data_IF_909712104192
#
_entry.id   IF_909712104192
#
_cell.length_a   1.000
_cell.length_b   1.000
_cell.length_c   1.000
_cell.angle_alpha   90.00
_cell.angle_beta   90.00
_cell.angle_gamma   90.00
#
_symmetry.space_group_name_H-M   'P 1'
#
loop_
_entity.id
_entity.type
_entity.pdbx_description
1 polymer ?
#
# COMPACT_ATOMS: atom_id res chain seq x y z
N UNK A 1 5.59 -7.38 -9.98
CA UNK A 1 4.79 -6.43 -9.68
C UNK A 1 3.99 -6.46 -8.07
N UNK A 2 4.11 -5.52 -7.52
CA UNK A 2 4.27 -5.08 -6.00
C UNK A 2 2.89 -5.69 -5.72
N UNK A 3 2.80 -6.09 -4.28
CA UNK A 3 1.37 -6.70 -3.51
C UNK A 3 1.99 -7.67 -2.32
N UNK A 4 1.06 -7.38 -1.75
CA UNK A 4 0.97 -8.17 -0.24
C UNK A 4 -0.18 -9.02 -0.09
N UNK A 5 0.66 -9.98 0.97
CA UNK A 5 -0.06 -11.09 1.50
C UNK A 5 -0.28 -10.70 3.08
N UNK A 6 -1.89 -10.43 3.25
CA UNK A 6 -2.32 -10.13 4.44
C UNK A 6 -2.81 -11.41 5.53
N UNK A 7 -2.18 -11.54 6.18
CA UNK A 7 -2.04 -12.81 7.66
C UNK A 7 -2.90 -12.46 8.18
N UNK A 8 -4.03 -13.45 8.98
CA UNK A 8 -4.43 -13.83 10.31
C UNK A 8 -4.48 -15.06 10.63
N UNK A 9 -4.00 -15.38 11.74
CA UNK A 9 -3.76 -16.59 12.50
C UNK A 9 -3.43 -16.10 13.90
N UNK A 10 -4.39 -16.24 15.06
CA UNK A 10 -4.89 -15.84 16.24
C UNK A 10 -4.41 -17.38 16.95
N UNK A 11 -4.12 -16.85 18.28
CA UNK A 11 -3.42 -18.46 19.04
C UNK A 11 -4.47 -19.19 18.86
N UNK A 12 -6.10 -18.61 19.40
CA UNK A 12 -7.00 -19.88 19.44
C UNK A 12 -7.75 -20.01 18.19
N UNK A 13 -7.56 -19.80 16.86
CA UNK A 13 -8.18 -20.00 15.86
C UNK A 13 -7.54 -21.25 15.62
N UNK A 14 -8.33 -22.01 14.72
CA UNK A 14 -8.16 -23.34 14.24
C UNK A 14 -7.61 -23.21 12.57
N UNK A 15 -8.05 -22.14 12.01
CA UNK A 15 -7.52 -21.89 10.68
C UNK A 15 -6.58 -20.66 10.80
N UNK A 16 -5.90 -20.39 9.49
CA UNK A 16 -5.25 -19.24 9.27
C UNK A 16 -5.77 -18.58 7.66
N UNK A 17 -6.45 -17.34 7.47
CA UNK A 17 -6.56 -16.35 6.81
C UNK A 17 -5.57 -15.63 5.90
N UNK A 18 -5.63 -15.75 4.96
CA UNK A 18 -4.26 -14.93 3.72
C UNK A 18 -5.27 -14.56 2.64
N UNK A 19 -5.18 -12.84 2.48
CA UNK A 19 -5.84 -12.24 1.66
C UNK A 19 -4.45 -11.79 1.10
N UNK A 20 -4.78 -11.92 -0.24
CA UNK A 20 -3.51 -11.26 -1.83
C UNK A 20 -4.58 -10.03 -1.71
N UNK A 21 -3.42 -8.96 -2.44
CA UNK A 21 -3.62 -7.30 -2.27
C UNK A 21 -2.63 -7.26 -3.52
N UNK A 22 -3.45 -6.17 -4.42
CA UNK A 22 -2.33 -6.19 -5.65
C UNK A 22 -2.79 -5.16 -6.04
N UNK A 23 -1.31 -4.39 -6.88
CA UNK A 23 -1.99 -3.05 -7.63
C UNK A 23 -1.96 -3.32 -8.84
N UNK A 24 -3.39 -3.34 -9.19
CA UNK A 24 -3.91 -4.04 -10.75
C UNK A 24 -3.48 -2.68 -11.74
N UNK A 25 -3.29 -1.60 -11.63
CA UNK A 25 -3.40 -0.27 -12.28
C UNK A 25 -2.74 1.15 -12.20
N UNK A 26 -2.23 2.02 -12.43
CA UNK A 26 -1.26 3.14 -12.37
C UNK A 26 -1.37 3.54 -10.47
N UNK A 27 -2.97 3.72 -10.09
CA UNK A 27 -3.31 4.11 -8.94
C UNK A 27 -4.44 3.12 -8.17
N UNK A 28 -5.04 2.32 -8.73
CA UNK A 28 -5.76 0.79 -8.46
C UNK A 28 -5.37 -0.06 -7.62
N UNK A 29 -5.87 -0.39 -6.59
CA UNK A 29 -5.43 -1.21 -5.80
C UNK A 29 -6.76 -2.29 -5.47
N UNK A 30 -6.59 -3.73 -5.59
CA UNK A 30 -7.49 -4.58 -5.36
C UNK A 30 -7.31 -5.73 -4.48
N UNK A 31 -8.14 -6.23 -3.43
CA UNK A 31 -8.10 -7.94 -3.11
C UNK A 31 -8.47 -9.06 -4.46
N UNK A 32 -7.25 -10.21 -4.71
CA UNK A 32 -7.70 -10.61 -5.89
C UNK A 32 -7.56 -12.29 -5.44
N UNK A 33 -7.22 -12.20 -4.28
CA UNK A 33 -7.75 -13.78 -3.66
C UNK A 33 -7.71 -13.57 -2.34
N UNK A 34 -8.15 -14.58 -2.03
CA UNK A 34 -8.66 -15.04 -0.36
C UNK A 34 -8.56 -16.60 -0.01
N UNK A 35 -7.97 -17.04 0.41
CA UNK A 35 -7.57 -18.63 0.84
C UNK A 35 -7.86 -18.64 2.96
N UNK A 36 -8.77 -19.48 2.86
CA UNK A 36 -8.21 -19.80 4.70
C UNK A 36 -8.19 -21.46 4.72
N UNK A 37 -6.90 -21.56 5.50
CA UNK A 37 -6.17 -22.75 5.64
C UNK A 37 -6.47 -23.80 7.34
N UNK A 38 -6.94 -24.51 7.10
CA UNK A 38 -7.01 -25.29 8.55
C UNK A 38 -5.78 -25.72 8.85
N UNK A 39 -5.38 -25.58 10.09
CA UNK A 39 -4.00 -26.03 10.59
C UNK A 39 -3.93 -27.44 10.50
N UNK A 40 -4.78 -28.27 10.63
CA UNK A 40 -4.98 -30.24 10.31
C UNK A 40 -4.62 -30.02 8.73
N UNK A 41 -4.38 -29.13 8.31
CA UNK A 41 -4.38 -29.39 6.24
C UNK A 41 -2.57 -30.10 6.22
N UNK A 42 -2.93 -31.12 5.69
CA UNK A 42 -1.57 -31.92 5.59
C UNK A 42 -0.50 -31.00 4.70
N UNK A 43 -0.93 -30.01 3.62
CA UNK A 43 -0.07 -28.92 2.83
C UNK A 43 0.00 -27.83 3.74
N UNK A 44 -0.81 -27.51 4.60
CA UNK A 44 -0.60 -26.07 5.15
C UNK A 44 0.90 -25.32 5.46
N UNK A 45 2.38 -25.77 5.84
CA UNK A 45 2.55 -24.78 5.19
C UNK A 45 3.49 -24.58 4.10
N UNK A 46 3.26 -25.84 3.15
CA UNK A 46 3.57 -25.23 1.56
C UNK A 46 2.65 -24.35 0.84
N UNK A 47 1.41 -24.12 1.67
CA UNK A 47 0.30 -23.27 1.00
C UNK A 47 0.12 -22.42 1.57
N UNK A 48 0.53 -21.98 2.77
CA UNK A 48 1.26 -20.95 2.87
C UNK A 48 2.04 -20.26 2.13
N UNK A 49 3.63 -20.73 2.15
CA UNK A 49 4.75 -20.77 1.71
C UNK A 49 4.25 -20.36 -0.18
N UNK A 50 3.58 -20.84 -0.45
CA UNK A 50 2.84 -20.91 -2.15
C UNK A 50 2.33 -19.02 -2.33
N UNK A 51 1.58 -18.88 -0.98
CA UNK A 51 0.40 -18.26 -1.42
C UNK A 51 1.43 -16.84 -0.96
N UNK A 52 2.48 -16.94 0.05
CA UNK A 52 3.03 -15.61 0.27
C UNK A 52 4.26 -15.17 -0.28
N UNK A 53 4.83 -16.65 -1.35
CA UNK A 53 6.10 -16.28 -2.54
C UNK A 53 6.11 -14.51 -2.91
N UNK A 54 7.10 -14.12 -3.43
CA UNK A 54 7.02 -12.83 -3.99
C UNK A 54 5.66 -11.57 -3.32
N UNK A 55 5.45 -11.67 -2.73
CA UNK A 55 4.62 -10.83 -1.85
C UNK A 55 5.25 -10.26 -0.71
N UNK A 56 4.63 -9.12 -0.32
CA UNK A 56 5.65 -8.71 1.62
C UNK A 56 4.74 -9.07 2.18
N UNK A 57 4.32 -9.59 3.13
CA UNK A 57 3.85 -10.46 4.18
C UNK A 57 3.42 -9.37 4.79
N UNK A 58 2.25 -9.04 5.67
CA UNK A 58 1.51 -8.58 6.28
C UNK A 58 0.81 -9.39 7.31
N UNK A 59 1.59 -9.12 8.89
CA UNK A 59 0.39 -10.14 9.71
C UNK A 59 -0.43 -8.70 10.32
N UNK A 60 -1.62 -9.15 10.52
CA UNK A 60 -2.87 -8.60 11.61
C UNK A 60 -2.07 -8.53 13.12
N UNK A 61 -3.00 -7.72 13.93
CA UNK A 61 -3.03 -7.23 15.47
C UNK A 61 -3.36 -9.03 15.52
N UNK A 62 -1.99 -9.64 16.98
CA UNK A 62 -2.31 -11.03 17.38
C UNK A 62 -1.88 -11.93 16.64
N UNK A 63 -1.80 -11.61 15.47
CA UNK A 63 -1.36 -13.13 14.86
C UNK A 63 0.30 -13.69 15.53
N UNK A 64 0.02 -14.73 15.79
CA UNK A 64 1.30 -15.74 15.63
C UNK A 64 1.71 -16.02 14.26
N UNK A 65 2.91 -15.91 13.77
CA UNK A 65 3.12 -15.97 12.53
C UNK A 65 3.36 -17.32 12.37
N UNK A 66 2.99 -18.08 10.86
CA UNK A 66 2.36 -19.30 10.99
C UNK A 66 3.73 -20.20 10.23
N UNK A 67 4.78 -19.26 9.85
CA UNK A 67 6.38 -19.46 9.51
C UNK A 67 7.11 -18.42 9.58
N UNK A 68 8.48 -18.79 9.68
CA UNK A 68 9.47 -17.93 10.12
C UNK A 68 9.30 -16.99 8.50
N UNK A 69 8.90 -15.93 8.44
CA UNK A 69 9.34 -15.02 7.29
C UNK A 69 10.17 -14.38 7.66
N UNK A 70 11.01 -13.71 6.31
CA UNK A 70 12.13 -12.79 6.31
C UNK A 70 12.01 -11.46 6.61
N UNK A 71 10.75 -11.04 6.57
CA UNK A 71 10.44 -9.48 5.85
C UNK A 71 9.20 -9.10 6.10
N UNK A 72 8.56 -10.52 6.95
CA UNK A 72 6.91 -9.86 7.85
C UNK A 72 7.11 -8.59 8.55
N UNK A 73 6.03 -7.49 8.05
CA UNK A 73 5.35 -6.51 8.65
C UNK A 73 4.33 -6.74 10.00
N UNK A 74 3.95 -6.01 10.20
CA UNK A 74 2.99 -5.60 11.53
C UNK A 74 1.92 -4.75 10.61
N UNK A 75 0.79 -4.53 10.55
CA UNK A 75 -0.46 -3.57 9.79
C UNK A 75 0.05 -2.76 10.68
N UNK A 76 0.11 -1.96 11.83
CA UNK A 76 0.37 -1.06 12.29
C UNK A 76 1.56 -0.07 11.41
N UNK A 77 2.55 -0.50 10.97
CA UNK A 77 3.78 -0.06 9.53
C UNK A 77 3.05 0.58 8.72
N UNK A 78 1.52 0.24 8.18
CA UNK A 78 1.13 1.44 7.34
C UNK A 78 0.59 2.62 8.04
N UNK A 79 0.51 3.24 9.36
CA UNK A 79 0.48 4.53 9.84
C UNK A 79 1.52 5.50 9.11
N UNK A 80 3.02 4.69 9.08
CA UNK A 80 4.35 5.22 8.74
C UNK A 80 3.71 5.79 6.98
N UNK A 81 2.96 4.75 6.23
CA UNK A 81 3.29 5.30 4.92
C UNK A 81 1.85 6.14 4.81
N UNK A 82 0.79 6.24 5.71
CA UNK A 82 -0.22 7.00 5.81
C UNK A 82 0.76 8.56 6.24
N UNK A 83 1.59 8.64 7.31
CA UNK A 83 2.25 9.89 7.68
C UNK A 83 3.25 10.56 6.17
N UNK A 84 3.81 9.69 5.46
CA UNK A 84 4.56 9.70 3.90
C UNK A 84 3.55 10.41 3.66
N UNK A 85 2.64 9.28 3.11
CA UNK A 85 1.65 9.89 2.03
C UNK A 85 1.35 11.59 2.66
N UNK A 86 0.83 11.72 3.45
CA UNK A 86 0.31 13.34 3.94
C UNK A 86 1.64 14.06 3.84
N UNK A 87 2.56 14.08 4.02
CA UNK A 87 3.51 14.94 4.07
C UNK A 87 4.11 15.43 2.63
N UNK A 88 4.00 13.95 1.63
CA UNK A 88 4.19 14.14 -0.04
C UNK A 88 2.91 15.24 -0.74
N UNK A 89 1.44 14.92 0.11
CA UNK A 89 0.46 15.73 -0.50
C UNK A 89 0.94 17.29 0.15
N UNK A 90 1.66 17.95 1.13
CA UNK A 90 1.94 18.86 1.82
C UNK A 90 3.33 19.48 0.47
N UNK A 91 3.57 18.92 0.59
CA UNK A 91 5.17 19.28 -1.03
C UNK A 91 4.48 19.36 -2.17
N UNK A 92 3.52 18.46 -2.37
CA UNK A 92 2.64 18.45 -3.81
C UNK A 92 2.17 20.40 -4.04
N UNK A 93 1.25 20.27 -2.26
CA UNK A 93 0.48 21.44 -2.93
C UNK A 93 0.89 22.72 -2.56
N UNK A 94 2.26 22.88 -1.79
CA UNK A 94 3.43 23.99 -1.53
C UNK A 94 4.30 24.24 -2.82
N UNK A 95 4.20 23.30 -3.72
CA UNK A 95 4.80 23.42 -5.24
C UNK A 95 3.83 24.11 -5.76
N UNK A 96 2.95 23.52 -6.10
CA UNK A 96 1.80 24.32 -6.69
C UNK A 96 1.45 25.68 -6.80
N UNK A 97 1.38 25.96 -4.96
CA UNK A 97 0.73 27.47 -5.05
C UNK A 97 2.11 28.17 -4.75
N UNK A 98 3.16 27.71 -4.92
CA UNK A 98 4.44 28.76 -5.32
C UNK A 98 4.29 28.78 -6.44
N UNK A 99 4.72 27.94 -7.37
CA UNK A 99 4.46 28.25 -8.99
C UNK A 99 3.48 28.97 -9.49
N UNK A 100 2.21 29.05 -9.05
CA UNK A 100 1.04 29.66 -8.81
C UNK A 100 1.63 31.25 -8.77
N UNK A 101 2.00 31.21 -7.95
CA UNK A 101 2.52 32.41 -7.46
C UNK A 101 3.25 33.53 -8.18
N UNK A 102 4.68 32.50 -8.47
CA UNK A 102 5.76 33.02 -9.12
C UNK A 102 5.32 33.32 -10.78
N UNK A 103 4.17 32.66 -11.21
CA UNK A 103 3.79 32.65 -12.50
C UNK A 103 2.68 33.66 -12.57
N UNK A 104 1.80 34.05 -11.60
CA UNK A 104 0.45 34.76 -11.33
C UNK A 104 -0.70 33.62 -12.43
N UNK A 105 -0.65 32.72 -12.27
CA UNK A 105 -1.15 31.63 -12.82
C UNK A 105 -2.55 31.23 -11.44
N UNK A 106 -3.78 30.82 -12.42
CA UNK A 106 -4.66 30.52 -11.58
C UNK A 106 -4.59 28.71 -11.80
N UNK A 107 -3.81 28.35 -10.51
CA UNK A 107 -3.58 26.76 -10.36
C UNK A 107 -4.55 25.83 -9.38
N UNK A 108 -5.05 24.65 -9.44
CA UNK A 108 -6.00 24.17 -8.60
C UNK A 108 -5.35 23.16 -7.69
N UNK A 109 -5.09 23.34 -6.78
CA UNK A 109 -4.69 22.18 -5.73
C UNK A 109 -5.52 21.18 -5.92
N UNK A 110 -5.30 19.33 -6.06
CA UNK A 110 -5.57 18.40 -6.09
C UNK A 110 -6.44 18.02 -4.90
N UNK A 111 -7.64 17.78 -4.65
CA UNK A 111 -8.33 17.01 -3.54
C UNK A 111 -7.75 15.74 -3.32
N UNK A 112 -7.37 15.66 -2.12
CA UNK A 112 -6.67 14.37 -2.07
C UNK A 112 -7.91 13.52 -1.26
N UNK A 113 -7.51 11.87 -1.53
CA UNK A 113 -8.43 10.72 -0.91
C UNK A 113 -8.13 11.05 0.71
N UNK A 114 -9.86 11.17 1.67
CA UNK A 114 -9.11 10.85 3.03
C UNK A 114 -8.70 10.16 3.50
N UNK A 115 -7.96 10.16 4.67
CA UNK A 115 -7.33 9.11 5.40
C UNK A 115 -7.89 7.92 5.84
N UNK A 116 -7.58 6.78 5.01
CA UNK A 116 -8.00 5.45 5.76
C UNK A 116 -8.02 5.37 6.61
N UNK A 117 -8.86 4.57 7.22
CA UNK A 117 -8.97 3.99 8.90
C UNK A 117 -9.33 2.75 8.77
N UNK A 118 -8.92 2.03 9.67
CA UNK A 118 -8.79 0.40 10.06
C UNK A 118 -9.95 -0.02 10.66
N UNK A 119 -10.86 -0.35 9.95
CA UNK A 119 -12.36 -1.19 10.48
C UNK A 119 -12.33 -2.02 11.16
N UNK A 120 -13.55 -2.18 12.12
CA UNK A 120 -13.52 -2.92 12.88
C UNK A 120 -14.26 -4.39 12.26
N UNK A 121 -13.62 -5.18 12.50
CA UNK A 121 -14.32 -6.65 11.49
C UNK A 121 -15.09 -6.78 12.17
N UNK A 122 -15.96 -7.26 11.48
CA UNK A 122 -17.84 -7.74 11.29
C UNK A 122 -17.91 -9.00 12.51
N UNK A 123 -17.09 -9.77 12.22
CA UNK A 123 -16.69 -11.06 13.02
C UNK A 123 -15.57 -11.10 13.58
N UNK A 124 -15.38 -12.07 14.95
CA UNK A 124 -13.93 -12.55 15.13
C UNK A 124 -13.44 -13.84 14.87
N UNK A 125 -13.10 -13.84 13.32
CA UNK A 125 -12.83 -14.70 12.89
C UNK A 125 -11.76 -14.65 11.79
N UNK A 126 -10.98 -15.52 11.76
CA UNK A 126 -9.49 -15.11 10.44
C UNK A 126 -9.95 -14.32 9.53
N UNK A 127 -11.31 -14.96 8.66
CA UNK A 127 -11.39 -14.21 7.51
C UNK A 127 -11.87 -12.81 7.44
N UNK A 128 -12.46 -12.37 8.58
CA UNK A 128 -12.89 -11.14 8.38
C UNK A 128 -11.75 -10.49 9.14
N UNK A 129 -10.75 -10.34 10.25
CA UNK A 129 -9.74 -9.63 10.52
C UNK A 129 -8.71 -9.45 9.36
N UNK A 130 -8.44 -10.42 8.54
CA UNK A 130 -7.71 -10.72 7.92
C UNK A 130 -8.23 -9.72 6.14
N UNK A 131 -9.63 -9.83 5.89
CA UNK A 131 -10.17 -9.01 5.02
C UNK A 131 -9.96 -7.76 5.23
N UNK A 132 -10.91 -7.66 6.97
CA UNK A 132 -10.64 -5.80 7.18
C UNK A 132 -9.07 -4.70 7.38
N UNK A 133 -7.71 -6.02 7.54
CA UNK A 133 -6.64 -5.45 6.98
C UNK A 133 -6.37 -5.42 5.70
N UNK A 134 -6.75 -6.24 5.07
CA UNK A 134 -7.01 -6.07 3.33
C UNK A 134 -6.82 -4.97 2.63
N UNK A 135 -8.70 -4.82 3.31
CA UNK A 135 -9.28 -3.56 2.98
C UNK A 135 -8.31 -2.55 2.80
N UNK A 136 -7.80 -2.08 4.46
CA UNK A 136 -7.33 -1.34 5.03
C UNK A 136 -5.72 -0.95 3.99
N UNK A 137 -4.91 -1.96 4.27
CA UNK A 137 -3.95 -1.65 3.13
C UNK A 137 -3.97 -1.26 1.58
N UNK A 138 -5.08 -1.83 1.22
CA UNK A 138 -5.57 -1.51 -0.01
C UNK A 138 -5.50 -0.10 -0.04
N UNK A 139 -6.30 0.64 0.97
CA UNK A 139 -6.87 2.16 0.71
C UNK A 139 -6.01 3.02 0.95
N UNK A 140 -4.88 2.63 1.91
CA UNK A 140 -3.68 3.33 2.14
C UNK A 140 -2.45 3.22 0.99
N UNK A 141 -2.60 1.86 0.56
CA UNK A 141 -1.56 1.69 -0.77
C UNK A 141 -2.26 2.78 -2.17
N UNK A 142 -3.57 2.93 -2.41
CA UNK A 142 -4.02 3.70 -3.16
C UNK A 142 -3.98 5.12 -2.78
N UNK A 143 -4.29 5.49 -1.46
CA UNK A 143 -4.17 6.82 -0.93
C UNK A 143 -2.17 7.40 -1.57
N UNK A 144 -1.86 6.59 -1.74
CA UNK A 144 0.04 7.11 -2.03
C UNK A 144 -0.02 7.09 -3.06
N UNK A 145 -0.94 5.90 -4.14
CA UNK A 145 -0.61 6.23 -5.94
C UNK A 145 -1.30 7.05 -6.38
N UNK A 146 -2.51 7.08 -5.54
CA UNK A 146 -3.00 8.46 -6.07
C UNK A 146 -2.77 10.11 -6.31
N UNK A 147 -2.22 9.93 -4.51
CA UNK A 147 -0.81 11.20 -4.55
C UNK A 147 0.07 11.34 -5.46
N UNK A 148 1.13 10.39 -5.70
CA UNK A 148 2.24 10.40 -6.17
C UNK A 148 2.03 10.40 -8.12
N UNK A 149 0.16 10.13 -8.83
CA UNK A 149 0.12 10.49 -10.21
C UNK A 149 -0.20 11.68 -10.06
N UNK A 150 -0.96 12.81 -8.74
CA UNK A 150 -1.10 13.92 -8.86
C UNK A 150 0.36 14.42 -8.98
N UNK A 151 1.10 14.23 -8.41
CA UNK A 151 2.47 14.59 -8.67
C UNK A 151 3.17 14.85 -9.89
N UNK A 152 3.21 13.23 -10.34
CA UNK A 152 3.22 13.44 -11.83
C UNK A 152 2.72 13.55 -12.72
N UNK A 153 1.50 13.85 -12.74
CA UNK A 153 0.76 14.79 -14.17
C UNK A 153 1.26 16.36 -13.94
N UNK A 154 1.96 16.53 -12.95
CA UNK A 154 2.73 18.28 -12.62
C UNK A 154 3.93 18.16 -13.36
N UNK A 155 4.76 17.15 -13.55
CA UNK A 155 5.86 17.58 -14.11
C UNK A 155 6.27 17.38 -15.30
N UNK A 156 5.42 17.13 -16.43
CA UNK A 156 5.23 17.78 -17.76
C UNK A 156 3.91 18.66 -17.92
N UNK A 157 4.21 19.58 -18.73
CA UNK A 157 3.53 20.53 -19.23
C UNK A 157 2.28 19.82 -20.26
N UNK A 158 0.81 19.75 -20.29
CA UNK A 158 -0.11 19.33 -20.99
C UNK A 158 0.22 19.42 -22.39
N UNK A 159 0.73 20.74 -22.79
CA UNK A 159 0.25 20.86 -24.00
C UNK A 159 1.82 21.03 -24.86
N UNK A 160 2.69 20.69 -24.37
CA UNK A 160 4.36 20.22 -25.40
C UNK A 160 4.89 19.16 -24.49
N UNK A 161 4.35 18.71 -23.73
CA UNK A 161 4.75 17.66 -22.76
C UNK A 161 6.53 17.73 -22.40
N UNK A 162 7.16 19.17 -22.23
CA UNK A 162 7.97 19.27 -21.96
C UNK A 162 8.13 19.36 -20.37
N UNK A 163 9.24 18.83 -19.49
CA UNK A 163 10.06 19.36 -18.00
C UNK A 163 10.65 20.07 -18.06
N UNK A 164 10.52 20.70 -17.22
CA UNK A 164 9.81 20.59 -15.90
C UNK A 164 9.25 22.01 -15.68
N UNK A 165 7.53 21.23 -15.46
CA UNK A 165 6.51 22.16 -15.52
C UNK A 165 6.19 22.89 -13.86
N UNK A 166 5.16 22.09 -13.12
CA UNK A 166 5.14 23.14 -12.18
C UNK A 166 6.02 22.26 -10.77
N UNK A 167 6.02 21.20 -10.96
CA UNK A 167 6.71 20.50 -9.89
C UNK A 167 8.25 20.97 -9.76
N UNK A 168 8.82 21.15 -8.34
CA UNK A 168 10.33 21.33 -8.52
C UNK A 168 11.19 20.20 -8.65
N UNK A 169 12.81 20.18 -9.03
CA UNK A 169 13.72 19.31 -9.41
C UNK A 169 13.44 18.04 -8.53
N UNK A 170 13.15 18.18 -7.54
CA UNK A 170 13.11 16.79 -6.24
C UNK A 170 11.90 15.97 -6.17
N UNK A 171 10.53 16.71 -6.70
CA UNK A 171 9.61 16.16 -7.31
C UNK A 171 9.07 15.89 -8.89
N UNK A 172 10.17 16.35 -9.10
CA UNK A 172 10.02 16.00 -11.14
C UNK A 172 10.49 14.85 -11.73
N UNK A 173 10.05 13.58 -10.95
CA UNK A 173 10.41 12.19 -10.98
C UNK A 173 8.97 11.69 -12.40
N UNK A 174 10.11 11.30 -13.65
CA UNK A 174 9.15 10.59 -14.70
C UNK A 174 8.14 9.47 -14.46
N UNK A 175 8.32 8.50 -13.15
CA UNK A 175 7.01 7.90 -12.74
C UNK A 175 6.55 8.18 -11.76
N UNK A 176 5.40 6.82 -11.60
CA UNK A 176 4.28 6.90 -10.14
C UNK A 176 5.38 5.84 -9.23
N UNK A 177 5.95 6.13 -8.67
CA UNK A 177 6.29 5.10 -7.20
C UNK A 177 5.23 4.17 -6.71
N UNK A 178 5.49 2.90 -6.61
CA UNK A 178 4.47 2.31 -6.68
C UNK A 178 4.63 2.23 -4.51
N UNK A 179 5.50 2.56 -3.93
CA UNK A 179 5.87 3.03 -2.59
C UNK A 179 6.55 4.11 -2.62
N UNK A 180 6.73 4.80 -1.06
CA UNK A 180 8.04 5.35 -0.87
C UNK A 180 9.42 4.88 -0.29
N UNK A 181 10.19 5.14 -1.02
CA UNK A 181 11.06 4.26 -1.15
C UNK A 181 11.70 4.12 0.39
N UNK A 182 11.60 4.49 1.53
CA UNK A 182 11.96 3.91 2.77
C UNK A 182 10.82 3.46 3.09
N UNK A 183 9.83 3.08 2.99
CA UNK A 183 8.50 2.39 3.33
C UNK A 183 8.71 1.11 2.33
N UNK A 184 8.85 1.09 1.18
CA UNK A 184 9.64 0.04 0.39
C UNK A 184 10.95 -0.78 0.71
N UNK A 185 11.87 -0.28 1.57
CA UNK A 185 12.66 -1.17 1.88
C UNK A 185 12.34 -1.96 3.23
N UNK A 186 11.13 -1.40 3.60
CA UNK A 186 10.65 -2.41 5.10
C UNK A 186 9.68 -3.48 4.62
N UNK A 187 8.67 -3.30 3.48
CA UNK A 187 8.02 -4.22 3.17
C UNK A 187 9.03 -4.79 1.82
N UNK A 188 9.66 -5.67 1.94
CA UNK A 188 10.09 -6.87 0.72
C UNK A 188 9.21 -7.54 0.83
N UNK A 189 8.94 -8.00 -0.33
CA UNK A 189 8.40 -9.70 -1.04
C UNK A 189 9.59 -10.76 -0.17
N UNK A 190 8.61 -11.47 0.28
CA UNK A 190 9.07 -12.95 0.29
C UNK A 190 10.03 -13.56 -0.67
N UNK A 191 11.37 -14.04 -0.47
CA UNK A 191 11.93 -14.90 -1.15
C UNK A 191 11.18 -15.87 -2.39
N UNK A 192 11.35 -16.07 -3.05
CA UNK A 192 10.77 -17.47 -3.82
C UNK A 192 11.58 -18.55 -2.94
N UNK A 193 10.47 -19.81 -2.49
CA UNK A 193 11.46 -21.21 -2.02
C UNK A 193 12.63 -21.75 -2.57
#
# INVERSE_FOLDING_TARGET
MFAFAIIDRQPSADATAVWLTHRTDTTFVRNTNAVVLQHDDPDYEKKIRSLTADHSVVLTDGTESPLEFAHAVRIDLFDDLIARTAAHQERISAAIVDYARRKRAKLVVPRFLPVPELATPERDEPQARALAAANYVGEVWAAWLFTDEQRHRRTVTPKTQESPWIMPAELNIPTVAALPAEFADQVKPEPLP
#
